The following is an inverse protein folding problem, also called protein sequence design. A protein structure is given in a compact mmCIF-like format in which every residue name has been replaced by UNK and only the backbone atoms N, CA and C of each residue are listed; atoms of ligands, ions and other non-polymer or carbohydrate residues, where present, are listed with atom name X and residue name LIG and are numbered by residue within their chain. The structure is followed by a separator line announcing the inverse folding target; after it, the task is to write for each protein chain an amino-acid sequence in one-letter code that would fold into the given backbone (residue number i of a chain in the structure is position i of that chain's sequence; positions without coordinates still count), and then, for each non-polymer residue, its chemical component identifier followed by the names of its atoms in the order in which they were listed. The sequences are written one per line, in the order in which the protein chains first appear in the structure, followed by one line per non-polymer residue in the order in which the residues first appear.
data_IF_742420656707
#
_entry.id   IF_742420656707
#
_cell.length_a   1.000
_cell.length_b   1.000
_cell.length_c   1.000
_cell.angle_alpha   90.00
_cell.angle_beta   90.00
_cell.angle_gamma   90.00
#
_symmetry.space_group_name_H-M   'P 1'
#
loop_
_entity.id
_entity.type
_entity.pdbx_description
1 polymer ?
#
# COMPACT_ATOMS: atom_id res chain seq x y z
N UNK A 1 -2.14 -22.85 29.77
CA UNK A 1 -2.64 -22.71 28.81
C UNK A 1 -1.74 -22.71 27.27
N UNK A 2 -2.01 -23.41 26.59
CA UNK A 2 -1.55 -23.83 25.33
C UNK A 2 -0.34 -23.03 24.91
N UNK A 3 1.36 -23.39 24.79
CA UNK A 3 1.63 -22.21 23.96
C UNK A 3 1.53 -23.04 22.37
N UNK A 4 1.81 -22.00 21.14
CA UNK A 4 1.40 -22.77 19.95
C UNK A 4 2.41 -23.70 19.29
N UNK A 5 3.28 -24.22 20.28
CA UNK A 5 4.03 -25.32 19.67
C UNK A 5 2.80 -26.74 20.08
N UNK A 6 2.40 -26.53 21.62
CA UNK A 6 1.58 -27.39 22.03
C UNK A 6 0.17 -27.63 21.00
N UNK A 7 -0.64 -26.82 20.64
CA UNK A 7 -1.62 -25.92 19.99
C UNK A 7 -1.41 -26.59 19.07
N UNK A 8 -0.46 -27.01 18.23
CA UNK A 8 0.06 -27.31 16.93
C UNK A 8 0.27 -28.94 17.19
N UNK A 9 0.57 -29.28 18.35
CA UNK A 9 0.70 -30.61 18.93
C UNK A 9 -0.96 -31.41 19.42
N UNK A 10 -1.42 -31.01 19.61
CA UNK A 10 -3.16 -30.67 19.62
C UNK A 10 -3.83 -31.11 18.02
N UNK A 11 -3.69 -30.56 17.42
CA UNK A 11 -4.19 -30.48 15.97
C UNK A 11 -3.68 -31.37 15.26
N UNK A 12 -2.40 -31.60 15.48
CA UNK A 12 -1.57 -32.84 14.78
C UNK A 12 -2.71 -34.40 15.40
N UNK A 13 -2.74 -34.36 16.50
CA UNK A 13 -3.16 -35.49 17.53
C UNK A 13 -4.52 -35.77 16.95
N UNK A 14 -5.50 -34.61 16.74
CA UNK A 14 -6.60 -34.81 16.10
C UNK A 14 -7.49 -34.72 14.66
N UNK A 15 -6.00 -34.31 13.54
CA UNK A 15 -5.84 -35.11 12.26
C UNK A 15 -5.81 -36.81 12.20
N UNK A 16 -4.85 -36.62 13.08
CA UNK A 16 -4.19 -38.26 13.36
C UNK A 16 -5.33 -39.39 13.12
N UNK A 17 -6.65 -38.87 13.94
CA UNK A 17 -7.77 -39.82 13.98
C UNK A 17 -8.42 -39.97 12.64
N UNK A 18 -8.13 -39.67 11.36
CA UNK A 18 -8.21 -40.15 10.21
C UNK A 18 -7.54 -41.39 9.85
N UNK A 19 -6.52 -41.86 10.56
CA UNK A 19 -5.73 -42.68 9.88
C UNK A 19 -5.43 -43.88 10.72
N UNK A 20 -5.41 -43.28 12.56
CA UNK A 20 -4.19 -43.79 13.24
C UNK A 20 -5.59 -44.45 14.62
N UNK A 21 -5.65 -45.41 15.09
CA UNK A 21 -6.41 -45.92 16.20
C UNK A 21 -6.30 -44.95 17.56
N UNK A 22 -7.74 -44.89 18.15
CA UNK A 22 -7.97 -43.99 19.20
C UNK A 22 -7.05 -43.86 20.08
N UNK A 23 -6.85 -45.41 20.79
CA UNK A 23 -5.95 -45.42 21.66
C UNK A 23 -4.60 -45.52 21.99
N UNK A 24 -4.09 -45.28 20.57
CA UNK A 24 -2.69 -44.76 20.26
C UNK A 24 -2.52 -43.70 20.17
N UNK A 25 -3.55 -42.79 19.95
CA UNK A 25 -3.65 -40.76 19.62
C UNK A 25 -3.36 -40.58 20.94
N UNK A 26 -4.48 -41.10 22.38
CA UNK A 26 -4.88 -40.83 23.24
C UNK A 26 -3.41 -41.15 24.07
N UNK A 27 -2.59 -42.50 24.00
CA UNK A 27 -1.25 -42.68 24.30
C UNK A 27 -0.26 -41.05 24.04
N UNK A 28 -0.11 -41.07 23.03
CA UNK A 28 0.40 -39.89 22.37
C UNK A 28 0.31 -38.62 22.64
N UNK A 29 -1.06 -38.42 23.14
CA UNK A 29 -1.64 -37.46 23.93
C UNK A 29 -1.25 -37.36 25.29
N UNK A 30 -0.81 -38.77 25.84
CA UNK A 30 -0.50 -38.63 27.58
C UNK A 30 0.80 -38.73 27.47
N UNK A 31 1.37 -39.45 26.55
CA UNK A 31 2.98 -39.20 26.64
C UNK A 31 3.50 -37.40 26.49
N UNK A 32 2.89 -36.57 25.59
CA UNK A 32 3.23 -35.47 25.00
C UNK A 32 2.80 -34.29 26.42
N UNK A 33 2.06 -34.95 26.81
CA UNK A 33 1.30 -33.73 27.89
C UNK A 33 1.34 -33.93 29.12
N UNK A 34 2.62 -33.49 30.11
CA UNK A 34 2.41 -33.98 31.41
C UNK A 34 1.21 -33.90 32.49
N UNK A 35 1.04 -34.80 33.51
CA UNK A 35 0.25 -34.67 34.31
C UNK A 35 -0.68 -33.06 34.33
N UNK A 36 -0.27 -31.85 35.00
CA UNK A 36 -0.80 -30.26 34.93
C UNK A 36 -1.44 -29.89 33.97
N UNK A 37 -0.39 -30.22 32.65
CA UNK A 37 -0.59 -30.05 31.60
C UNK A 37 -1.59 -30.17 30.50
N UNK A 38 -1.75 -31.63 30.75
CA UNK A 38 -3.58 -32.52 30.27
C UNK A 38 -4.72 -31.79 30.75
N UNK A 39 -5.04 -31.16 31.74
CA UNK A 39 -6.44 -30.32 31.89
C UNK A 39 -6.25 -29.30 31.85
N UNK A 40 -4.97 -28.65 31.51
CA UNK A 40 -5.05 -27.09 30.40
C UNK A 40 -5.47 -27.26 28.62
N UNK A 41 -5.44 -28.78 28.21
CA UNK A 41 -4.88 -29.35 27.20
C UNK A 41 -7.04 -29.60 26.91
N UNK A 42 -7.38 -30.63 27.74
CA UNK A 42 -8.67 -31.11 28.07
C UNK A 42 -9.46 -29.79 28.00
N UNK A 43 -9.34 -28.42 28.41
CA UNK A 43 -10.07 -27.42 28.47
C UNK A 43 -10.56 -27.24 26.99
N UNK A 44 -9.16 -26.78 26.56
CA UNK A 44 -9.08 -26.41 25.10
C UNK A 44 -9.56 -26.65 24.16
N UNK A 45 -9.18 -28.43 24.58
CA UNK A 45 -10.60 -28.93 23.58
C UNK A 45 -11.98 -28.99 23.51
N UNK A 46 -12.61 -28.85 25.11
CA UNK A 46 -13.99 -28.86 25.19
C UNK A 46 -14.30 -27.64 24.64
N UNK A 47 -13.83 -26.75 25.21
CA UNK A 47 -13.96 -24.73 24.19
C UNK A 47 -14.16 -25.35 22.53
N UNK A 48 -13.43 -25.78 22.18
CA UNK A 48 -13.52 -26.08 20.62
C UNK A 48 -14.43 -26.74 20.19
N UNK A 49 -14.80 -28.35 21.06
CA UNK A 49 -15.96 -29.07 20.73
C UNK A 49 -17.50 -28.00 20.82
N UNK A 50 -17.48 -27.27 21.90
CA UNK A 50 -18.62 -26.40 21.33
C UNK A 50 -18.90 -25.00 20.82
N UNK A 51 -17.26 -24.86 19.59
CA UNK A 51 -18.09 -23.97 19.03
C UNK A 51 -18.15 -24.53 17.19
N UNK A 52 -18.11 -26.22 17.52
CA UNK A 52 -18.41 -26.73 15.77
C UNK A 52 -17.55 -26.50 15.22
N UNK A 53 -16.04 -26.06 15.30
CA UNK A 53 -15.61 -25.82 14.32
C UNK A 53 -14.14 -26.84 13.57
N UNK A 54 -14.72 -28.37 14.58
CA UNK A 54 -14.04 -29.52 14.90
C UNK A 54 -14.82 -30.59 13.54
N UNK A 55 -13.88 -31.48 12.08
CA UNK A 55 -14.85 -32.34 11.38
C UNK A 55 -14.93 -33.65 12.86
N UNK A 56 -16.54 -34.41 11.91
CA UNK A 56 -16.66 -35.40 12.57
C UNK A 56 -15.51 -36.36 13.37
N UNK A 57 -14.93 -36.71 12.69
CA UNK A 57 -13.63 -37.78 12.94
C UNK A 57 -12.90 -36.83 14.10
N UNK A 58 -12.21 -35.57 13.78
CA UNK A 58 -11.70 -35.03 15.19
C UNK A 58 -12.53 -34.88 16.50
N UNK A 59 -13.55 -34.74 16.40
CA UNK A 59 -14.66 -34.79 17.66
C UNK A 59 -14.61 -36.15 18.12
N UNK A 60 -14.55 -36.83 17.53
CA UNK A 60 -14.94 -38.28 18.04
C UNK A 60 -13.30 -38.31 18.89
N UNK A 61 -12.50 -38.30 18.54
CA UNK A 61 -10.62 -38.15 19.10
C UNK A 61 -10.90 -37.44 20.07
N UNK A 62 -11.18 -36.17 20.22
CA UNK A 62 -11.44 -35.37 21.20
C UNK A 62 -12.64 -35.50 22.26
N UNK A 63 -13.41 -36.21 22.01
CA UNK A 63 -14.63 -37.30 23.01
C UNK A 63 -13.51 -38.29 23.15
N UNK A 64 -12.70 -38.72 22.82
CA UNK A 64 -12.20 -39.91 23.24
C UNK A 64 -10.93 -39.79 24.17
N UNK A 65 -10.28 -38.81 23.92
CA UNK A 65 -9.19 -38.12 25.12
C UNK A 65 -9.94 -37.42 25.97
N UNK A 66 -11.09 -36.95 25.98
CA UNK A 66 -11.19 -36.39 27.24
C UNK A 66 -11.58 -37.38 28.15
N UNK A 67 -12.59 -38.48 28.00
CA UNK A 67 -12.69 -39.59 28.82
C UNK A 67 -11.77 -40.50 29.32
N UNK A 68 -10.88 -40.49 28.51
CA UNK A 68 -9.70 -41.67 28.56
C UNK A 68 -8.54 -41.32 29.45
N UNK A 69 -8.20 -39.62 29.36
CA UNK A 69 -7.39 -39.38 30.08
C UNK A 69 -7.48 -39.19 31.66
N UNK A 70 -8.63 -39.34 32.09
CA UNK A 70 -9.33 -39.61 33.79
C UNK A 70 -10.14 -41.27 33.63
N UNK A 71 -9.82 -41.97 32.59
CA UNK A 71 -10.42 -43.23 32.80
C UNK A 71 -10.19 -44.36 33.95
N UNK A 72 -8.90 -43.48 34.79
CA UNK A 72 -8.35 -44.29 35.92
C UNK A 72 -9.03 -43.58 37.46
N UNK A 73 -9.70 -42.72 37.00
CA UNK A 73 -10.68 -42.12 38.50
C UNK A 73 -12.01 -42.94 38.02
N UNK A 74 -12.77 -42.19 39.48
CA UNK A 74 -13.94 -42.86 39.20
C UNK A 74 -14.59 -41.46 38.08
N UNK A 75 -15.76 -42.34 37.52
CA UNK A 75 -16.64 -41.21 36.42
C UNK A 75 -16.79 -39.71 37.30
N UNK A 76 -17.65 -39.92 38.35
CA UNK A 76 -17.39 -38.94 38.91
C UNK A 76 -16.81 -37.90 38.95
N UNK A 77 -15.41 -37.58 39.20
CA UNK A 77 -14.04 -37.15 39.17
C UNK A 77 -13.45 -36.37 37.53
N UNK A 78 -14.47 -37.21 36.49
CA UNK A 78 -13.80 -36.75 36.14
C UNK A 78 -14.60 -35.03 35.84
N UNK A 79 -13.10 -34.18 35.53
CA UNK A 79 -14.87 -32.90 35.27
C UNK A 79 -14.94 -32.63 33.81
N UNK A 80 -14.30 -33.57 33.15
CA UNK A 80 -15.22 -33.40 31.87
C UNK A 80 -16.82 -34.16 31.63
N UNK A 81 -17.26 -34.78 32.51
CA UNK A 81 -18.00 -35.84 32.39
C UNK A 81 -19.42 -35.28 32.07
N UNK A 82 -19.64 -34.04 32.56
CA UNK A 82 -21.29 -33.42 32.49
C UNK A 82 -21.19 -32.78 30.83
N UNK A 83 -19.67 -32.17 30.45
CA UNK A 83 -19.89 -32.04 28.85
C UNK A 83 -20.54 -33.56 27.85
N UNK A 84 -19.49 -34.82 27.99
CA UNK A 84 -19.53 -36.08 27.52
C UNK A 84 -21.46 -36.66 27.70
N UNK A 85 -21.82 -36.09 28.86
CA UNK A 85 -23.20 -37.01 29.50
C UNK A 85 -24.27 -35.57 28.29
N UNK A 86 -23.84 -34.03 28.67
CA UNK A 86 -24.83 -33.48 27.68
C UNK A 86 -24.90 -33.21 26.11
N UNK A 87 -23.34 -34.00 25.69
CA UNK A 87 -22.93 -34.60 24.44
C UNK A 87 -23.68 -35.58 23.70
N UNK A 88 -23.85 -36.16 24.41
CA UNK A 88 -24.40 -37.47 24.16
C UNK A 88 -26.09 -37.63 24.30
N UNK A 89 -26.52 -36.57 24.93
CA UNK A 89 -28.00 -36.55 24.78
C UNK A 89 -28.86 -35.53 23.84
N UNK A 90 -27.42 -34.74 23.25
CA UNK A 90 -27.56 -33.93 22.55
C UNK A 90 -28.69 -34.16 21.18
N UNK A 91 -29.71 -33.59 20.82
CA UNK A 91 -30.96 -34.53 19.82
C UNK A 91 -30.10 -33.57 18.20
N UNK A 92 -29.52 -32.91 18.45
CA UNK A 92 -28.99 -31.76 17.22
C UNK A 92 -28.04 -32.28 16.50
N UNK A 93 -26.86 -33.17 17.37
CA UNK A 93 -25.83 -33.58 17.48
C UNK A 93 -26.41 -34.92 16.33
N UNK A 94 -24.89 -35.43 15.94
CA UNK A 94 -25.28 -37.17 14.76
C UNK A 94 -25.00 -38.13 15.66
N UNK A 95 -25.68 -38.82 15.11
CA UNK A 95 -26.39 -40.31 15.68
C UNK A 95 -25.09 -40.94 16.20
N UNK A 96 -23.66 -40.66 15.06
CA UNK A 96 -22.39 -41.90 15.51
C UNK A 96 -21.88 -41.03 16.44
N UNK A 97 -21.88 -39.93 17.20
CA UNK A 97 -20.75 -39.43 17.77
C UNK A 97 -22.10 -39.67 19.23
N UNK A 98 -23.21 -39.55 19.36
CA UNK A 98 -24.05 -39.73 21.11
C UNK A 98 -23.46 -41.07 20.58
N UNK A 99 -23.50 -41.73 20.00
CA UNK A 99 -23.68 -43.39 19.87
C UNK A 99 -22.63 -43.89 20.68
N UNK A 100 -20.79 -43.14 19.85
CA UNK A 100 -19.79 -43.26 20.31
C UNK A 100 -19.48 -42.76 21.95
N UNK A 101 -19.81 -41.49 22.22
CA UNK A 101 -19.92 -41.11 23.32
C UNK A 101 -20.69 -41.92 24.70
N UNK A 102 -21.31 -42.53 24.12
CA UNK A 102 -22.60 -43.50 25.26
C UNK A 102 -21.80 -44.69 24.95
N UNK A 103 -20.73 -45.58 24.34
CA UNK A 103 -19.90 -46.52 24.16
C UNK A 103 -18.80 -46.23 24.95
N UNK A 104 -18.36 -44.95 24.99
CA UNK A 104 -17.12 -44.58 25.94
C UNK A 104 -18.01 -44.05 27.21
N UNK A 105 -19.11 -43.72 27.58
CA UNK A 105 -18.99 -43.58 28.87
C UNK A 105 -19.53 -44.85 30.01
N UNK A 106 -20.03 -45.88 29.01
CA UNK A 106 -20.58 -47.59 29.61
C UNK A 106 -19.71 -47.82 30.24
N UNK A 107 -19.67 -48.21 31.31
CA UNK A 107 -19.15 -49.28 32.19
C UNK A 107 -17.65 -49.80 31.68
N UNK A 108 -16.72 -48.83 32.12
CA UNK A 108 -15.49 -49.58 31.69
C UNK A 108 -14.70 -50.28 31.79
N UNK A 109 -15.80 -51.32 31.61
CA UNK A 109 -15.16 -53.10 31.56
C UNK A 109 -16.07 -53.80 30.57
N UNK A 110 -16.88 -53.07 29.90
CA UNK A 110 -17.27 -53.80 28.23
C UNK A 110 -16.42 -53.97 27.18
N UNK A 111 -16.18 -54.96 26.81
CA UNK A 111 -15.27 -55.97 25.75
C UNK A 111 -15.59 -54.62 24.19
N UNK A 112 -16.53 -53.96 24.20
CA UNK A 112 -17.31 -53.11 22.98
C UNK A 112 -16.27 -51.93 23.14
N UNK A 113 -16.09 -51.44 24.49
CA UNK A 113 -15.14 -50.07 24.74
C UNK A 113 -13.78 -50.09 24.42
N UNK A 114 -13.33 -51.07 24.80
CA UNK A 114 -12.17 -51.15 24.32
C UNK A 114 -11.74 -51.91 23.10
N UNK A 115 -12.79 -52.64 21.95
CA UNK A 115 -12.87 -52.40 20.56
C UNK A 115 -13.06 -51.73 20.00
N UNK A 116 -13.65 -50.43 20.15
CA UNK A 116 -14.19 -49.04 19.51
C UNK A 116 -12.60 -48.36 19.24
N UNK A 117 -11.94 -48.26 20.61
CA UNK A 117 -10.54 -47.51 20.75
C UNK A 117 -9.21 -47.74 19.95
N UNK A 118 -9.71 -48.95 19.61
CA UNK A 118 -8.96 -49.87 18.57
C UNK A 118 -9.15 -49.62 17.39
N UNK A 119 -9.87 -48.58 16.64
CA UNK A 119 -10.70 -48.22 15.47
C UNK A 119 -9.88 -46.64 15.25
N UNK A 120 -10.04 -46.42 13.81
CA UNK A 120 -9.77 -45.34 13.59
C UNK A 120 -11.21 -44.51 13.55
N UNK A 121 -10.98 -43.04 13.70
CA UNK A 121 -12.47 -42.42 13.96
C UNK A 121 -12.91 -42.90 12.37
N UNK A 122 -12.66 -42.70 10.89
CA UNK A 122 -12.91 -42.54 9.86
C UNK A 122 -13.96 -44.41 9.24
N UNK A 123 -12.69 -45.22 10.17
CA UNK A 123 -13.37 -46.82 10.77
C UNK A 123 -14.78 -46.72 11.17
N UNK A 124 -14.73 -46.39 12.13
CA UNK A 124 -15.74 -46.15 13.03
C UNK A 124 -16.87 -45.76 12.45
N UNK A 125 -16.98 -44.38 12.08
CA UNK A 125 -17.79 -43.99 11.40
C UNK A 125 -18.45 -44.70 10.27
N UNK A 126 -17.54 -45.55 9.25
CA UNK A 126 -17.79 -46.29 7.98
C UNK A 126 -18.54 -47.69 8.58
N UNK A 127 -18.47 -48.33 9.85
CA UNK A 127 -19.20 -49.31 10.38
C UNK A 127 -20.26 -49.04 11.29
N UNK A 128 -20.59 -47.55 11.24
CA UNK A 128 -21.60 -47.02 12.30
C UNK A 128 -23.20 -47.64 11.47
N UNK A 129 -23.55 -48.54 12.69
CA UNK A 129 -25.09 -48.69 12.02
C UNK A 129 -25.95 -48.35 13.11
N UNK A 130 -26.81 -47.51 12.87
CA UNK A 130 -27.68 -46.65 13.83
C UNK A 130 -28.77 -47.76 14.55
N UNK A 131 -29.17 -48.65 14.02
CA UNK A 131 -29.81 -49.53 14.97
C UNK A 131 -29.59 -50.73 15.76
N UNK A 132 -28.19 -50.72 15.83
CA UNK A 132 -27.71 -51.11 17.03
C UNK A 132 -27.47 -50.48 18.30
N UNK A 133 -27.50 -49.34 18.55
CA UNK A 133 -27.58 -48.31 19.87
C UNK A 133 -28.89 -47.98 20.03
N UNK A 134 -29.32 -48.23 21.24
CA UNK A 134 -30.26 -47.45 21.99
C UNK A 134 -29.95 -45.76 22.62
N UNK A 135 -30.35 -45.31 22.77
CA UNK A 135 -30.54 -43.91 23.33
C UNK A 135 -31.05 -43.33 24.37
N UNK A 136 -30.45 -43.42 25.65
CA UNK A 136 -31.05 -43.23 26.55
C UNK A 136 -31.59 -41.71 26.82
N UNK A 137 -32.36 -41.96 28.13
CA UNK A 137 -32.96 -40.43 27.95
C UNK A 137 -32.10 -40.15 29.03
N UNK A 138 -31.89 -38.17 28.78
CA UNK A 138 -30.84 -37.61 29.88
C UNK A 138 -31.25 -37.91 31.03
N UNK A 139 -32.38 -38.03 31.69
CA UNK A 139 -32.14 -38.27 33.24
C UNK A 139 -31.65 -39.37 34.13
N UNK A 140 -31.47 -40.57 32.88
CA UNK A 140 -31.22 -41.77 33.41
C UNK A 140 -29.22 -41.74 33.39
N UNK A 141 -29.21 -41.30 32.22
CA UNK A 141 -27.49 -40.83 32.41
C UNK A 141 -27.21 -39.80 32.98
N UNK A 142 -27.92 -39.02 33.64
CA UNK A 142 -27.78 -37.48 34.75
C UNK A 142 -27.57 -38.69 36.42
N UNK A 143 -28.33 -39.62 36.20
CA UNK A 143 -28.83 -40.28 37.54
C UNK A 143 -27.66 -41.65 37.62
N UNK A 144 -26.61 -42.17 36.63
CA UNK A 144 -26.06 -42.84 36.49
C UNK A 144 -24.51 -42.05 36.44
N UNK A 145 -24.48 -41.31 36.40
CA UNK A 145 -23.01 -39.97 36.37
C UNK A 145 -22.79 -38.87 37.16
N UNK A 146 -23.87 -39.30 38.48
CA UNK A 146 -24.12 -37.82 39.62
C UNK A 146 -24.61 -36.84 39.57
N UNK A 147 -25.29 -36.13 40.51
CA UNK A 147 -26.02 -34.53 40.63
C UNK A 147 -25.72 -33.72 40.66
N UNK A 148 -24.50 -33.70 40.25
CA UNK A 148 -23.19 -32.62 39.81
C UNK A 148 -22.80 -32.46 38.61
N UNK A 149 -24.30 -32.84 37.30
CA UNK A 149 -24.81 -32.47 36.24
C UNK A 149 -25.47 -30.87 36.49
N UNK A 150 -24.85 -29.86 36.96
CA UNK A 150 -25.69 -28.46 36.69
C UNK A 150 -26.14 -28.70 35.16
N UNK A 151 -27.26 -28.05 35.47
CA UNK A 151 -27.46 -28.00 34.08
C UNK A 151 -27.28 -26.83 32.95
N UNK A 152 -26.23 -26.68 33.57
CA UNK A 152 -25.00 -25.28 33.16
C UNK A 152 -24.03 -25.89 32.42
N UNK A 153 -24.50 -26.02 31.07
CA UNK A 153 -22.98 -26.11 30.12
C UNK A 153 -21.84 -25.32 30.50
N UNK A 154 -20.89 -26.24 31.08
CA UNK A 154 -19.71 -25.42 31.68
C UNK A 154 -19.44 -23.88 30.95
N UNK A 155 -19.59 -23.58 32.69
CA UNK A 155 -19.50 -21.82 32.26
C UNK A 155 -17.82 -21.34 32.76
N UNK A 156 -17.05 -21.83 31.20
CA UNK A 156 -15.88 -21.36 31.11
C UNK A 156 -16.05 -19.45 31.29
N UNK A 157 -15.09 -18.58 31.76
CA UNK A 157 -14.91 -17.59 31.91
C UNK A 157 -14.90 -17.06 30.42
N UNK A 158 -14.28 -17.76 29.21
CA UNK A 158 -13.82 -18.04 27.97
C UNK A 158 -15.02 -18.04 26.98
N UNK A 159 -16.20 -18.44 27.59
CA UNK A 159 -17.49 -19.27 26.91
C UNK A 159 -17.86 -17.63 26.01
N UNK A 160 -18.07 -16.65 26.87
CA UNK A 160 -17.86 -15.21 26.89
C UNK A 160 -16.65 -14.32 26.16
N UNK A 161 -16.00 -14.75 25.55
CA UNK A 161 -15.31 -14.18 24.79
C UNK A 161 -15.10 -14.42 23.48
N UNK A 162 -15.65 -15.66 22.88
CA UNK A 162 -16.08 -15.31 21.36
C UNK A 162 -17.32 -14.90 21.00
N UNK A 163 -17.77 -13.88 20.78
CA UNK A 163 -18.95 -13.30 20.01
C UNK A 163 -19.59 -14.53 19.21
N UNK A 164 -20.61 -14.88 19.76
CA UNK A 164 -21.47 -15.86 19.14
C UNK A 164 -22.30 -15.04 18.05
N UNK A 165 -22.68 -15.43 16.96
CA UNK A 165 -23.57 -15.36 16.00
C UNK A 165 -25.25 -15.20 16.27
N UNK A 166 -25.74 -14.08 17.06
CA UNK A 166 -26.94 -14.08 17.35
C UNK A 166 -27.98 -14.26 16.64
N UNK A 167 -27.45 -14.01 15.23
CA UNK A 167 -27.98 -13.68 14.06
C UNK A 167 -27.11 -14.96 13.06
N UNK A 168 -28.48 -16.14 12.84
CA UNK A 168 -27.61 -17.33 11.90
C UNK A 168 -26.99 -16.22 10.30
N UNK A 169 -26.16 -16.69 9.59
CA UNK A 169 -25.76 -15.69 8.42
C UNK A 169 -27.15 -16.59 7.46
N UNK A 170 -27.62 -14.97 7.04
CA UNK A 170 -28.97 -15.20 5.91
C UNK A 170 -28.31 -15.99 5.13
N UNK A 171 -27.28 -16.12 4.60
CA UNK A 171 -26.92 -16.72 2.99
C UNK A 171 -26.45 -18.13 3.38
N UNK A 172 -26.50 -18.34 4.59
CA UNK A 172 -26.87 -19.71 4.75
C UNK A 172 -28.14 -20.54 5.15
N UNK A 173 -28.74 -21.45 4.58
CA UNK A 173 -29.92 -21.93 4.79
C UNK A 173 -30.31 -22.67 6.15
N UNK A 174 -31.26 -22.19 6.65
CA UNK A 174 -31.58 -22.70 8.18
C UNK A 174 -31.64 -24.26 7.85
N UNK A 175 -30.77 -25.46 8.76
CA UNK A 175 -30.44 -26.19 8.50
C UNK A 175 -29.23 -26.73 7.43
N UNK A 176 -28.57 -26.11 7.14
CA UNK A 176 -26.91 -26.17 6.54
C UNK A 176 -26.46 -27.43 7.34
N UNK A 177 -26.02 -28.60 6.83
CA UNK A 177 -25.47 -29.37 7.63
C UNK A 177 -23.78 -28.98 7.82
N UNK A 178 -23.59 -28.33 9.16
CA UNK A 178 -21.85 -27.93 9.04
C UNK A 178 -21.32 -29.01 8.45
N UNK A 179 -21.43 -30.03 8.29
CA UNK A 179 -20.13 -31.21 8.04
C UNK A 179 -20.71 -31.33 6.11
N UNK A 180 -21.01 -30.53 5.36
CA UNK A 180 -21.18 -30.39 4.10
C UNK A 180 -19.86 -30.35 3.50
N UNK A 181 -19.39 -31.26 2.36
CA UNK A 181 -18.51 -31.36 1.96
C UNK A 181 -18.65 -30.19 0.85
N UNK A 182 -19.59 -29.65 0.53
CA UNK A 182 -19.89 -28.09 -0.29
C UNK A 182 -19.04 -26.48 0.18
N UNK A 183 -18.36 -26.77 2.17
CA UNK A 183 -17.65 -26.19 2.67
C UNK A 183 -16.11 -26.39 2.47
N UNK A 184 -15.58 -27.39 2.07
CA UNK A 184 -14.26 -28.48 1.59
C UNK A 184 -13.91 -27.35 0.85
N UNK A 185 -12.20 -26.98 0.45
CA UNK A 185 -11.98 -26.62 -0.68
C UNK A 185 -11.35 -27.36 -1.51
N UNK A 186 -12.05 -27.82 -2.70
CA UNK A 186 -11.76 -28.64 -3.71
C UNK A 186 -10.23 -28.47 -3.91
N UNK A 187 -9.53 -29.43 -4.56
CA UNK A 187 -7.95 -29.31 -4.81
C UNK A 187 -8.23 -28.76 -6.26
N UNK A 188 -7.45 -26.67 -6.16
CA UNK A 188 -7.61 -26.18 -7.23
C UNK A 188 -8.38 -25.40 -7.51
N UNK A 189 -9.29 -24.93 -6.58
CA UNK A 189 -10.13 -23.73 -6.37
C UNK A 189 -9.63 -22.65 -5.89
N UNK A 190 -9.86 -21.39 -6.20
CA UNK A 190 -9.56 -20.33 -5.52
C UNK A 190 -9.93 -20.26 -4.19
N UNK A 191 -9.29 -19.82 -2.84
CA UNK A 191 -9.84 -19.70 -1.47
C UNK A 191 -11.54 -18.76 -1.90
N UNK A 192 -12.61 -18.30 -1.19
CA UNK A 192 -13.72 -17.54 -1.32
C UNK A 192 -12.99 -16.57 -0.19
N UNK A 193 -13.32 -14.96 -0.55
CA UNK A 193 -12.80 -14.14 -0.12
C UNK A 193 -13.58 -14.32 1.37
N UNK A 194 -13.18 -14.33 2.54
CA UNK A 194 -13.30 -14.62 3.58
C UNK A 194 -13.44 -16.13 3.99
N UNK A 195 -12.61 -17.01 2.96
CA UNK A 195 -12.35 -18.21 3.68
C UNK A 195 -11.32 -18.13 4.09
N UNK A 196 -10.98 -18.18 5.84
CA UNK A 196 -10.09 -18.29 6.52
C UNK A 196 -9.56 -19.73 6.43
N UNK A 197 -8.18 -19.95 6.72
CA UNK A 197 -7.93 -21.37 7.20
C UNK A 197 -7.92 -21.60 8.49
N UNK A 198 -8.87 -22.79 8.53
CA UNK A 198 -9.63 -23.53 9.70
C UNK A 198 -8.40 -23.60 10.64
N UNK A 199 -7.49 -24.10 10.65
CA UNK A 199 -6.26 -24.92 11.13
C UNK A 199 -5.76 -23.52 11.73
N UNK A 200 -5.23 -22.89 10.91
CA UNK A 200 -4.96 -21.49 12.07
C UNK A 200 -5.50 -20.99 12.76
N UNK A 201 -7.42 -20.73 12.29
CA UNK A 201 -7.85 -20.24 13.68
C UNK A 201 -7.75 -20.94 14.66
N UNK A 202 -7.68 -22.86 14.63
CA UNK A 202 -8.22 -23.26 15.61
C UNK A 202 -6.73 -23.48 16.36
N UNK A 203 -5.26 -23.46 15.77
CA UNK A 203 -4.60 -22.99 16.65
C UNK A 203 -4.19 -21.86 17.22
N UNK A 204 -4.24 -20.42 16.53
CA UNK A 204 -4.90 -19.09 16.90
C UNK A 204 -5.83 -19.32 18.20
N UNK A 205 -6.82 -20.04 18.23
CA UNK A 205 -7.56 -20.33 19.54
C UNK A 205 -7.34 -21.21 20.35
N UNK A 206 -6.58 -21.98 20.17
CA UNK A 206 -5.55 -23.06 21.37
C UNK A 206 -4.64 -22.27 21.98
N UNK A 207 -3.67 -21.22 21.37
CA UNK A 207 -2.77 -20.14 21.56
C UNK A 207 -3.51 -18.86 22.43
N UNK A 208 -4.44 -18.42 21.52
CA UNK A 208 -4.89 -17.15 22.52
C UNK A 208 -6.10 -17.22 23.63
N UNK A 209 -6.23 -18.37 23.84
CA UNK A 209 -7.23 -18.85 25.29
C UNK A 209 -6.65 -18.56 26.46
N UNK A 210 -6.22 -17.17 26.84
CA UNK A 210 -5.49 -16.41 27.32
C UNK A 210 -6.35 -15.87 28.35
N UNK A 211 -5.73 -15.87 29.55
CA UNK A 211 -6.50 -15.24 31.10
C UNK A 211 -6.32 -13.78 30.56
N UNK A 212 -5.49 -13.32 29.94
CA UNK A 212 -5.44 -12.13 29.54
C UNK A 212 -6.40 -11.30 28.69
N UNK A 213 -7.74 -11.69 29.56
CA UNK A 213 -8.64 -11.48 28.23
C UNK A 213 -9.81 -10.84 29.21
N UNK A 214 -10.02 -10.96 30.43
CA UNK A 214 -11.58 -11.07 30.71
C UNK A 214 -11.76 -9.41 30.88
N UNK A 215 -11.83 -8.73 29.59
CA UNK A 215 -12.14 -7.34 29.80
C UNK A 215 -13.08 -7.73 27.98
N UNK A 216 -14.22 -7.24 27.79
CA UNK A 216 -15.01 -7.84 26.85
C UNK A 216 -14.12 -7.09 26.25
N UNK A 217 -13.84 -7.82 24.90
CA UNK A 217 -13.19 -7.35 23.83
C UNK A 217 -14.13 -6.82 22.95
N UNK A 218 -14.40 -5.33 22.59
CA UNK A 218 -15.12 -5.03 21.57
C UNK A 218 -14.48 -4.82 20.39
N UNK A 219 -15.62 -6.77 19.81
CA UNK A 219 -15.08 -6.76 18.24
C UNK A 219 -15.73 -6.48 17.62
N UNK A 220 -16.28 -4.95 17.00
CA UNK A 220 -17.13 -5.06 16.20
C UNK A 220 -17.25 -5.87 14.91
N UNK A 221 -17.72 -6.48 14.90
CA UNK A 221 -17.79 -7.50 13.34
C UNK A 221 -18.41 -6.53 12.02
N UNK A 222 -18.15 -5.85 11.29
CA UNK A 222 -18.36 -5.32 10.30
C UNK A 222 -19.90 -5.75 9.86
N UNK A 223 -21.17 -4.65 9.93
CA UNK A 223 -22.19 -4.96 10.08
C UNK A 223 -22.60 -5.82 8.66
N UNK A 224 -23.49 -6.83 8.71
CA UNK A 224 -23.62 -8.04 7.47
C UNK A 224 -24.65 -6.90 6.66
N UNK A 225 -23.50 -6.95 5.19
CA UNK A 225 -24.71 -6.08 3.97
C UNK A 225 -25.93 -6.44 3.78
N UNK A 226 -27.13 -6.42 4.17
CA UNK A 226 -28.47 -6.89 3.89
C UNK A 226 -28.50 -6.50 2.42
N UNK A 227 -29.03 -7.15 1.61
CA UNK A 227 -29.91 -6.63 0.63
C UNK A 227 -30.75 -5.71 0.79
N UNK A 228 -31.34 -4.75 -0.15
CA UNK A 228 -32.01 -3.75 0.10
C UNK A 228 -33.73 -4.01 -0.12
N UNK A 229 -34.30 -3.53 1.05
CA UNK A 229 -35.94 -4.43 0.71
C UNK A 229 -36.79 -3.80 0.46
N UNK A 230 -38.17 -4.00 -0.30
CA UNK A 230 -38.71 -3.41 -1.22
C UNK A 230 -39.58 -2.08 -0.48
N UNK A 231 -39.01 -0.98 -0.66
CA UNK A 231 -39.65 0.27 0.27
C UNK A 231 -38.62 0.50 0.97
N UNK A 232 -37.30 0.38 1.04
CA UNK A 232 -36.30 1.02 1.62
C UNK A 232 -35.42 2.40 0.85
N UNK A 233 -35.46 3.31 1.60
CA UNK A 233 -34.70 4.45 0.90
C UNK A 233 -33.54 4.65 1.01
N UNK A 234 -33.29 3.79 -0.48
CA UNK A 234 -31.58 4.04 -0.88
C UNK A 234 -31.00 5.38 -1.12
N UNK A 235 -30.11 5.05 0.17
CA UNK A 235 -29.03 6.43 -0.11
C UNK A 235 -28.32 6.54 -1.35
N UNK A 236 -28.43 6.98 -1.83
CA UNK A 236 -27.48 7.46 -3.13
C UNK A 236 -26.56 7.88 -2.79
N UNK A 237 -25.32 7.79 -2.94
CA UNK A 237 -24.20 8.70 -2.47
C UNK A 237 -23.52 8.89 -3.71
N UNK A 238 -24.11 10.49 -4.08
CA UNK A 238 -23.40 11.00 -4.73
C UNK A 238 -22.26 10.51 -5.39
N UNK A 239 -22.05 10.09 -6.80
CA UNK A 239 -20.69 9.48 -7.03
C UNK A 239 -19.42 10.44 -6.33
N UNK A 240 -18.65 9.57 -5.72
CA UNK A 240 -17.24 9.98 -5.22
C UNK A 240 -16.67 10.52 -6.25
N UNK A 241 -17.02 11.07 -7.26
CA UNK A 241 -15.65 12.16 -8.14
C UNK A 241 -16.02 13.43 -7.29
N UNK A 242 -15.42 13.30 -6.19
CA UNK A 242 -14.74 14.33 -5.38
C UNK A 242 -13.20 14.52 -6.00
N UNK A 243 -13.16 15.76 -6.93
CA UNK A 243 -12.40 16.48 -7.83
C UNK A 243 -11.35 16.86 -6.83
N UNK A 244 -9.89 16.59 -6.41
CA UNK A 244 -9.31 16.91 -5.19
C UNK A 244 -8.95 18.56 -5.80
N UNK A 245 -10.47 19.67 -5.12
CA UNK A 245 -10.08 20.79 -5.13
C UNK A 245 -9.17 21.02 -3.82
N UNK A 246 -8.06 21.12 -4.15
CA UNK A 246 -7.06 21.98 -3.07
C UNK A 246 -7.24 23.65 -3.18
N UNK A 247 -7.56 24.30 -2.08
CA UNK A 247 -7.21 25.20 -2.04
C UNK A 247 -5.40 25.77 -2.50
N UNK A 248 -5.10 26.27 -3.16
CA UNK A 248 -4.08 26.37 -3.33
C UNK A 248 -3.31 27.82 -2.90
N UNK A 249 -4.50 28.42 -2.30
CA UNK A 249 -3.75 29.85 -1.62
C UNK A 249 -3.66 30.04 0.02
N UNK A 250 -3.82 28.41 0.41
CA UNK A 250 -3.57 28.11 1.65
C UNK A 250 -2.61 27.71 2.18
N UNK A 251 -2.00 28.91 3.07
CA UNK A 251 -0.52 28.83 3.07
C UNK A 251 0.35 29.12 1.76
N UNK A 252 0.00 29.61 0.92
CA UNK A 252 0.67 30.97 -0.05
C UNK A 252 0.98 31.90 0.71
N UNK A 253 2.47 31.99 0.62
CA UNK A 253 3.07 33.79 1.27
C UNK A 253 2.17 34.28 0.42
N UNK A 254 1.25 35.26 0.68
CA UNK A 254 0.92 36.11 -0.05
C UNK A 254 1.55 37.53 -0.34
N UNK A 255 3.38 37.26 0.00
CA UNK A 255 4.26 37.83 -0.05
C UNK A 255 4.11 38.28 -1.91
N UNK A 256 4.00 39.69 -2.03
CA UNK A 256 4.97 40.29 -3.58
C UNK A 256 5.71 39.34 -4.10
N UNK A 257 6.23 38.44 -3.51
CA UNK A 257 7.87 37.51 -4.49
C UNK A 257 7.04 36.13 -4.56
N UNK A 258 6.29 35.87 -3.94
CA UNK A 258 5.40 34.45 -4.45
C UNK A 258 4.74 34.74 -5.94
N UNK A 259 4.00 36.12 -5.57
CA UNK A 259 3.15 36.11 -6.90
C UNK A 259 4.15 36.20 -7.91
N UNK A 260 5.73 37.11 -7.81
CA UNK A 260 6.72 36.91 -8.88
C UNK A 260 6.94 35.74 -9.30
N UNK A 261 7.36 34.68 -8.37
CA UNK A 261 7.73 33.12 -8.46
C UNK A 261 7.12 32.72 -9.19
N UNK A 262 5.58 32.67 -8.74
CA UNK A 262 4.56 32.26 -9.75
C UNK A 262 4.31 32.48 -10.89
N UNK A 263 4.53 33.85 -11.66
CA UNK A 263 4.61 34.35 -12.94
C UNK A 263 5.74 34.09 -13.52
N UNK A 264 6.97 34.10 -13.00
CA UNK A 264 8.25 33.44 -13.38
C UNK A 264 7.95 31.69 -13.70
N UNK A 265 7.55 30.96 -13.04
CA UNK A 265 7.31 29.50 -12.71
C UNK A 265 6.48 29.28 -14.21
N UNK A 266 5.10 30.58 -14.51
CA UNK A 266 4.34 30.35 -16.09
C UNK A 266 5.54 30.54 -17.00
N UNK A 267 6.34 31.81 -16.76
CA UNK A 267 7.72 32.08 -17.62
C UNK A 267 8.34 30.85 -18.65
N UNK A 268 8.87 30.12 -17.51
CA UNK A 268 9.56 28.86 -18.38
C UNK A 268 9.22 27.83 -18.89
N UNK A 269 7.84 28.13 -18.30
CA UNK A 269 7.00 26.90 -19.38
C UNK A 269 6.38 27.37 -20.72
N UNK A 270 6.24 28.92 -20.73
CA UNK A 270 5.91 29.57 -22.20
C UNK A 270 5.86 30.87 -22.30
N UNK A 271 5.21 31.37 -23.07
CA UNK A 271 4.90 32.81 -23.41
C UNK A 271 3.95 33.62 -22.20
N UNK A 272 4.71 34.11 -21.42
CA UNK A 272 3.50 35.25 -20.40
C UNK A 272 2.34 35.91 -21.70
N UNK A 273 1.46 37.04 -21.00
CA UNK A 273 0.34 37.60 -21.56
C UNK A 273 1.02 38.88 -21.25
N UNK A 274 1.12 39.88 -22.59
CA UNK A 274 1.53 41.04 -22.12
C UNK A 274 1.14 41.74 -20.79
N UNK A 275 0.28 41.83 -20.40
CA UNK A 275 -0.35 42.28 -18.88
C UNK A 275 0.64 41.96 -17.82
N UNK A 276 0.82 40.33 -18.08
CA UNK A 276 1.60 39.96 -16.99
C UNK A 276 2.82 39.95 -16.85
N UNK A 277 3.95 40.40 -17.73
CA UNK A 277 4.93 40.51 -18.72
C UNK A 277 5.71 41.80 -17.59
N UNK A 278 3.96 42.71 -17.82
CA UNK A 278 4.06 44.69 -17.14
C UNK A 278 4.29 44.42 -15.68
N UNK A 279 3.26 43.21 -15.06
CA UNK A 279 3.51 43.01 -14.05
C UNK A 279 4.84 43.09 -13.13
N UNK A 280 5.10 41.76 -14.09
CA UNK A 280 6.64 41.23 -13.42
C UNK A 280 7.96 42.08 -13.65
N UNK A 281 7.55 42.90 -14.60
CA UNK A 281 8.72 44.07 -14.94
C UNK A 281 8.42 45.32 -13.93
N UNK A 282 7.20 45.52 -13.67
CA UNK A 282 6.77 46.82 -12.49
C UNK A 282 7.29 46.40 -11.37
N UNK A 283 6.82 44.94 -10.44
CA UNK A 283 7.12 44.00 -9.48
C UNK A 283 8.76 44.52 -9.00
N UNK A 284 9.77 44.10 -10.23
CA UNK A 284 11.14 43.85 -10.25
C UNK A 284 11.88 45.31 -9.96
N UNK A 285 11.28 46.11 -10.74
CA UNK A 285 11.35 47.91 -10.75
C UNK A 285 11.55 48.10 -9.35
N UNK A 286 10.28 47.84 -8.78
CA UNK A 286 10.24 48.49 -6.93
C UNK A 286 10.74 47.90 -6.08
N UNK A 287 11.15 46.42 -6.21
CA UNK A 287 12.10 45.64 -5.25
C UNK A 287 12.92 44.88 -6.05
N UNK A 288 14.04 45.23 -6.08
CA UNK A 288 15.41 44.60 -7.06
C UNK A 288 15.66 43.36 -6.66
N UNK A 289 15.26 43.51 -5.07
CA UNK A 289 16.24 41.73 -4.22
C UNK A 289 14.89 40.99 -4.34
N UNK A 290 13.72 41.04 -4.94
CA UNK A 290 13.13 40.23 -5.47
C UNK A 290 13.43 38.83 -6.59
N UNK A 291 14.41 39.32 -7.04
CA UNK A 291 15.17 38.40 -7.96
C UNK A 291 15.59 37.24 -7.31
N UNK A 292 16.37 37.51 -6.25
CA UNK A 292 16.73 36.36 -5.41
C UNK A 292 15.76 35.40 -4.76
N UNK A 293 14.25 35.40 -4.74
CA UNK A 293 13.36 35.05 -4.56
C UNK A 293 12.34 34.49 -5.55
N UNK A 294 12.70 34.35 -7.01
CA UNK A 294 12.11 34.56 -7.79
C UNK A 294 12.46 32.70 -8.50
N UNK A 295 13.40 32.32 -7.74
CA UNK A 295 13.95 30.66 -7.58
C UNK A 295 14.26 30.49 -9.13
N UNK A 296 14.78 31.48 -9.99
CA UNK A 296 15.90 31.63 -11.18
C UNK A 296 17.27 30.65 -10.77
N UNK A 297 17.47 29.71 -11.44
CA UNK A 297 19.11 29.15 -11.81
C UNK A 297 19.54 29.31 -13.08
N UNK A 298 20.52 29.01 -12.93
CA UNK A 298 21.25 29.28 -14.24
C UNK A 298 20.81 28.39 -15.23
N UNK A 299 20.83 26.96 -14.69
CA UNK A 299 20.23 25.95 -15.62
C UNK A 299 18.91 26.52 -15.98
N UNK A 300 17.93 26.99 -15.74
CA UNK A 300 16.74 27.37 -16.00
C UNK A 300 16.97 28.76 -17.39
N UNK A 301 17.77 29.46 -17.37
CA UNK A 301 17.49 30.46 -18.14
C UNK A 301 17.03 30.52 -19.61
N UNK A 302 18.04 29.41 -20.32
CA UNK A 302 17.67 29.08 -21.55
C UNK A 302 16.38 28.99 -21.70
N UNK A 303 15.46 28.40 -20.89
CA UNK A 303 13.82 28.21 -21.32
C UNK A 303 13.28 29.62 -21.06
N UNK A 304 13.50 30.52 -19.84
CA UNK A 304 13.60 31.66 -19.98
C UNK A 304 13.15 32.79 -21.07
N UNK A 305 14.64 32.95 -21.75
CA UNK A 305 15.31 33.72 -22.53
C UNK A 305 14.18 32.88 -24.15
N UNK A 306 13.99 31.91 -24.14
CA UNK A 306 13.07 31.04 -25.85
C UNK A 306 11.67 31.45 -25.02
N UNK A 307 11.18 31.85 -23.92
CA UNK A 307 9.83 32.14 -24.06
C UNK A 307 9.62 33.31 -23.88
N UNK A 308 10.44 34.25 -22.92
CA UNK A 308 10.25 35.65 -22.24
C UNK A 308 11.39 36.39 -22.37
N UNK A 309 12.10 36.51 -23.53
CA UNK A 309 13.28 37.92 -23.70
C UNK A 309 13.36 38.56 -22.86
N UNK A 310 12.10 39.85 -22.72
CA UNK A 310 11.87 40.62 -21.77
C UNK A 310 12.31 40.63 -20.72
N UNK A 311 11.87 39.66 -20.19
CA UNK A 311 12.02 39.45 -18.54
C UNK A 311 13.23 39.06 -18.82
N UNK A 312 13.58 38.03 -18.88
CA UNK A 312 15.35 37.74 -19.14
C UNK A 312 16.23 38.93 -18.63
N UNK A 313 16.29 39.87 -19.88
CA UNK A 313 16.54 41.18 -19.81
C UNK A 313 16.92 41.75 -18.45
N UNK A 314 15.50 41.92 -18.01
CA UNK A 314 15.44 42.90 -16.83
C UNK A 314 16.22 41.56 -15.37
N UNK A 315 16.06 40.72 -15.49
CA UNK A 315 16.25 39.82 -14.52
C UNK A 315 17.29 39.80 -14.24
N UNK A 316 18.39 39.68 -15.70
CA UNK A 316 19.97 39.92 -15.56
C UNK A 316 20.60 41.12 -14.85
N UNK A 317 19.76 42.34 -15.61
CA UNK A 317 20.11 43.74 -15.47
C UNK A 317 20.03 43.92 -14.03
N UNK A 318 19.61 43.29 -13.23
CA UNK A 318 19.26 43.30 -11.66
C UNK A 318 20.30 42.63 -11.17
N UNK A 319 20.39 41.53 -11.85
CA UNK A 319 21.72 40.76 -11.61
C UNK A 319 23.30 40.75 -11.56
N UNK A 320 23.30 41.74 -12.95
CA UNK A 320 24.56 41.87 -13.09
C UNK A 320 25.54 42.80 -11.86
N UNK A 321 24.97 43.04 -10.72
CA UNK A 321 26.00 42.86 -9.53
C UNK A 321 26.47 41.90 -8.58
N UNK A 322 25.33 41.16 -8.85
CA UNK A 322 25.50 40.18 -8.06
C UNK A 322 26.67 38.79 -8.25
N UNK A 323 27.32 38.35 -7.21
CA UNK A 323 28.61 37.46 -7.47
C UNK A 323 28.01 36.05 -8.12
N UNK A 324 26.48 36.22 -8.47
CA UNK A 324 26.50 34.61 -9.02
C UNK A 324 26.02 35.06 -10.66
N UNK A 325 26.51 36.39 -11.04
CA UNK A 325 26.04 36.51 -12.58
C UNK A 325 27.22 35.69 -13.27
N UNK A 326 28.15 35.49 -13.09
CA UNK A 326 29.18 34.50 -13.64
C UNK A 326 28.57 32.91 -14.41
N UNK A 327 28.02 32.40 -13.82
CA UNK A 327 26.83 31.75 -13.65
C UNK A 327 26.27 31.76 -14.80
N UNK A 328 25.23 32.78 -14.95
CA UNK A 328 24.28 33.31 -15.84
C UNK A 328 25.09 33.51 -17.26
N UNK A 329 26.27 33.90 -17.18
CA UNK A 329 27.10 34.52 -18.39
C UNK A 329 27.45 33.19 -19.12
N UNK A 330 28.00 32.45 -18.03
CA UNK A 330 28.69 31.01 -19.14
C UNK A 330 27.62 30.37 -19.33
N UNK A 331 26.52 29.87 -18.98
CA UNK A 331 25.05 29.55 -19.37
C UNK A 331 24.46 30.10 -20.86
N UNK A 332 24.88 31.64 -20.72
CA UNK A 332 24.10 32.18 -21.91
C UNK A 332 25.21 32.55 -22.93
N UNK A 333 26.25 32.07 -23.19
CA UNK A 333 27.05 31.92 -24.02
C UNK A 333 27.07 30.43 -24.75
N UNK A 334 27.12 29.36 -23.44
CA UNK A 334 26.58 28.41 -23.88
C UNK A 334 25.13 28.08 -24.66
N UNK A 335 24.41 28.89 -24.87
CA UNK A 335 23.20 28.48 -25.28
C UNK A 335 23.34 28.09 -26.76
N UNK A 336 22.17 27.52 -27.49
CA UNK A 336 22.30 27.53 -28.81
C UNK A 336 21.76 28.97 -29.63
N UNK A 337 22.19 29.39 -30.30
CA UNK A 337 22.10 30.78 -30.91
C UNK A 337 20.71 30.90 -32.03
N UNK A 338 20.27 31.60 -31.23
CA UNK A 338 18.57 31.56 -31.71
C UNK A 338 18.15 33.71 -31.32
N UNK A 339 17.33 34.34 -32.13
CA UNK A 339 16.92 35.40 -32.19
C UNK A 339 16.76 36.16 -30.84
N UNK A 340 16.43 35.15 -29.87
CA UNK A 340 15.76 35.40 -28.37
C UNK A 340 16.80 36.11 -27.75
N UNK A 341 17.78 34.78 -27.41
CA UNK A 341 19.47 34.91 -27.18
C UNK A 341 20.20 36.44 -27.76
N UNK A 342 20.17 36.78 -29.05
CA UNK A 342 20.66 37.81 -29.49
C UNK A 342 20.06 38.82 -29.40
N UNK A 343 18.63 39.06 -28.94
CA UNK A 343 17.94 39.98 -28.70
C UNK A 343 18.45 40.56 -27.11
N UNK A 344 18.37 39.89 -26.23
CA UNK A 344 18.93 39.41 -24.65
C UNK A 344 20.03 40.44 -24.69
N UNK A 345 20.99 39.39 -25.62
CA UNK A 345 22.79 40.21 -25.40
C UNK A 345 22.81 41.51 -25.92
N UNK A 346 21.68 41.98 -26.87
CA UNK A 346 21.81 43.22 -27.56
C UNK A 346 21.39 44.38 -26.75
N UNK A 347 19.92 44.12 -25.90
CA UNK A 347 19.25 44.71 -25.07
C UNK A 347 20.09 45.11 -23.29
N UNK A 348 20.88 44.14 -23.18
CA UNK A 348 21.45 43.82 -22.14
C UNK A 348 22.73 44.88 -21.90
N UNK A 349 23.58 44.95 -23.63
CA UNK A 349 24.48 45.80 -23.56
C UNK A 349 24.28 47.20 -23.78
N UNK A 350 22.99 47.64 -23.84
CA UNK A 350 22.47 48.72 -24.01
C UNK A 350 21.72 49.21 -22.48
N UNK A 351 21.70 48.23 -21.91
CA UNK A 351 21.53 48.61 -20.41
C UNK A 351 22.54 48.53 -19.29
N UNK A 352 23.66 47.86 -19.38
CA UNK A 352 24.63 47.85 -18.48
C UNK A 352 26.00 47.67 -19.16
N UNK A 353 27.03 48.25 -18.79
CA UNK A 353 27.99 47.67 -18.66
C UNK A 353 28.72 46.24 -18.97
N UNK A 354 28.67 45.75 -19.54
CA UNK A 354 29.24 44.03 -19.30
C UNK A 354 30.49 44.16 -19.74
N UNK A 355 31.52 42.92 -19.32
CA UNK A 355 32.68 42.82 -19.61
C UNK A 355 33.07 42.37 -20.57
N UNK A 356 34.11 42.92 -21.31
CA UNK A 356 34.18 42.62 -22.46
C UNK A 356 35.01 41.04 -23.19
N UNK A 357 35.49 40.27 -22.27
CA UNK A 357 35.56 39.20 -22.25
C UNK A 357 34.38 38.38 -22.06
N UNK A 358 33.20 38.41 -21.83
CA UNK A 358 32.26 37.63 -21.97
C UNK A 358 31.34 38.16 -23.18
N UNK A 359 31.49 39.46 -23.56
CA UNK A 359 31.28 39.78 -25.15
C UNK A 359 32.22 39.15 -26.48
N UNK A 360 33.01 38.87 -26.26
CA UNK A 360 34.27 38.34 -27.00
C UNK A 360 34.10 36.96 -27.14
N UNK A 361 33.99 36.03 -25.92
CA UNK A 361 33.48 35.29 -25.63
C UNK A 361 32.58 34.43 -26.66
N UNK A 362 31.62 35.72 -26.70
CA UNK A 362 29.80 35.15 -26.90
C UNK A 362 30.08 35.25 -28.47
N UNK A 363 30.94 36.39 -28.72
CA UNK A 363 31.29 37.01 -30.09
C UNK A 363 31.85 35.24 -31.02
N UNK A 364 32.89 34.88 -30.39
CA UNK A 364 33.60 33.70 -30.74
C UNK A 364 32.77 32.37 -31.04
N UNK A 365 31.51 32.10 -29.99
CA UNK A 365 30.63 31.40 -29.88
C UNK A 365 29.42 31.42 -31.63
N UNK A 366 29.27 32.76 -31.47
CA UNK A 366 28.57 32.84 -32.42
C UNK A 366 28.97 32.64 -33.92
N UNK A 367 30.30 33.14 -34.41
CA UNK A 367 31.28 32.49 -35.12
C UNK A 367 31.26 31.34 -35.43
N UNK A 368 31.88 30.26 -34.52
CA UNK A 368 32.24 28.68 -34.66
C UNK A 368 30.63 28.15 -34.61
N UNK A 369 29.51 28.68 -34.32
CA UNK A 369 27.97 28.09 -34.73
C UNK A 369 28.12 28.00 -35.75
N UNK A 370 28.10 29.47 -36.47
CA UNK A 370 27.86 29.53 -37.85
C UNK A 370 28.70 28.63 -38.55
N UNK A 371 29.78 28.17 -38.67
CA UNK A 371 30.80 27.56 -39.44
C UNK A 371 30.62 26.04 -38.86
N UNK A 372 30.22 25.68 -37.88
CA UNK A 372 29.55 24.23 -37.66
C UNK A 372 27.84 23.80 -38.37
N UNK A 373 27.31 24.94 -39.01
CA UNK A 373 25.92 24.65 -39.48
C UNK A 373 25.83 23.59 -40.72
N UNK A 374 25.45 22.29 -40.76
CA UNK A 374 25.52 21.17 -42.10
C UNK A 374 24.29 22.25 -43.16
N UNK A 375 23.32 22.75 -42.34
CA UNK A 375 21.88 23.41 -43.62
C UNK A 375 22.37 24.92 -43.77
N UNK A 376 22.96 24.60 -45.25
CA UNK A 376 23.16 26.14 -45.77
C UNK A 376 22.23 26.94 -45.87
N UNK A 377 20.45 26.63 -45.80
CA UNK A 377 19.51 27.76 -45.57
C UNK A 377 19.46 28.22 -44.44
N UNK A 378 19.78 27.28 -43.05
CA UNK A 378 19.92 28.00 -41.61
C UNK A 378 20.96 28.76 -41.53
N UNK A 379 22.47 28.02 -41.74
CA UNK A 379 23.17 28.92 -42.09
C UNK A 379 23.22 30.49 -42.42
N UNK A 380 23.12 30.41 -43.44
CA UNK A 380 22.51 32.00 -44.04
C UNK A 380 21.56 32.47 -43.33
N UNK A 381 20.56 32.15 -43.20
CA UNK A 381 19.96 32.80 -41.89
C UNK A 381 20.42 33.17 -40.10
N UNK A 382 21.28 32.39 -39.81
CA UNK A 382 22.10 32.60 -38.93
C UNK A 382 23.05 33.78 -38.90
N UNK A 383 23.93 33.49 -40.52
CA UNK A 383 24.99 34.64 -40.44
C UNK A 383 24.02 35.88 -40.67
N UNK A 384 23.41 36.09 -41.34
CA UNK A 384 22.17 37.44 -41.45
C UNK A 384 21.63 38.11 -39.85
N UNK A 385 21.45 36.89 -39.08
CA UNK A 385 21.21 37.54 -37.78
C UNK A 385 22.46 38.14 -36.93
N UNK A 386 23.90 37.18 -36.77
CA UNK A 386 24.87 37.65 -36.19
C UNK A 386 25.81 39.08 -36.76
N UNK A 387 25.59 38.78 -38.36
CA UNK A 387 25.78 40.66 -39.16
C UNK A 387 25.09 42.06 -38.21
N UNK A 388 23.70 41.61 -38.57
CA UNK A 388 23.13 42.66 -38.12
C UNK A 388 23.63 42.69 -35.99
N UNK A 389 23.36 41.86 -35.55
CA UNK A 389 23.89 41.76 -34.23
C UNK A 389 25.33 42.91 -33.79
N UNK A 390 26.44 42.43 -34.77
CA UNK A 390 27.25 43.15 -34.86
C UNK A 390 27.53 44.20 -34.93
N UNK A 391 26.98 44.55 -36.44
CA UNK A 391 26.54 45.65 -37.09
C UNK A 391 26.17 46.59 -35.92
N UNK A 392 25.30 46.23 -35.03
CA UNK A 392 24.47 46.93 -33.51
C UNK A 392 25.37 47.27 -32.26
N UNK A 393 26.20 45.88 -32.19
CA UNK A 393 27.55 46.47 -31.09
C UNK A 393 28.75 47.20 -31.90
N UNK A 394 28.54 47.60 -33.02
CA UNK A 394 29.99 48.19 -33.40
C UNK A 394 29.41 50.24 -33.56
N UNK A 395 27.96 49.87 -33.58
CA UNK A 395 27.37 51.34 -34.00
C UNK A 395 27.19 52.24 -32.78
N UNK A 396 26.98 50.78 -31.37
CA UNK A 396 27.22 51.77 -30.29
C UNK A 396 28.34 51.79 -29.23
N UNK A 397 28.91 51.76 -30.01
CA UNK A 397 30.61 51.87 -29.90
C UNK A 397 31.04 50.77 -28.00
N UNK A 398 30.24 49.79 -28.47
CA UNK A 398 30.49 48.66 -26.99
C UNK A 398 32.01 47.91 -27.20
N UNK A 399 31.77 47.51 -28.56
CA UNK A 399 33.09 47.21 -28.65
C UNK A 399 34.02 47.33 -29.36
N UNK A 400 35.52 47.31 -28.52
CA UNK A 400 36.73 47.93 -29.63
C UNK A 400 37.29 47.29 -30.73
N UNK A 401 36.64 47.48 -31.71
CA UNK A 401 36.71 46.83 -32.93
C UNK A 401 38.40 46.55 -33.73
N UNK A 402 39.50 46.71 -32.85
CA UNK A 402 40.92 46.34 -32.88
C UNK A 402 41.00 45.20 -32.56
N UNK A 403 40.56 44.76 -31.14
CA UNK A 403 40.61 43.14 -30.76
C UNK A 403 39.53 42.26 -31.34
N UNK A 404 39.17 42.54 -32.25
CA UNK A 404 37.77 41.68 -32.54
C UNK A 404 38.07 41.64 -34.70
N UNK A 405 39.13 42.64 -34.85
CA UNK A 405 39.30 42.82 -36.27
C UNK A 405 39.28 41.34 -36.93
N UNK A 406 40.72 40.51 -36.47
CA UNK A 406 40.70 39.70 -37.70
C UNK A 406 39.80 38.13 -37.48
N UNK A 407 39.06 38.50 -36.33
CA UNK A 407 38.17 37.33 -36.14
C UNK A 407 36.66 37.62 -37.04
N UNK A 408 36.40 38.96 -37.04
CA UNK A 408 35.30 39.27 -37.81
C UNK A 408 35.41 39.44 -38.75
N UNK A 409 36.77 39.81 -39.43
CA UNK A 409 36.87 39.95 -40.95
C UNK A 409 36.89 39.35 -41.82
N UNK A 410 38.08 37.83 -41.10
CA UNK A 410 37.71 36.25 -41.95
C UNK A 410 36.33 35.59 -42.04
N UNK A 411 35.74 36.02 -41.07
CA UNK A 411 34.00 35.95 -40.80
C UNK A 411 33.04 36.62 -42.08
N UNK A 412 33.49 37.89 -42.11
CA UNK A 412 32.73 38.19 -43.32
C UNK A 412 33.50 38.20 -44.38
N UNK A 413 34.55 37.54 -45.03
CA UNK A 413 35.19 36.77 -46.05
C UNK A 413 34.60 35.73 -46.26
N UNK A 414 34.56 34.55 -45.62
CA UNK A 414 33.53 33.24 -45.81
C UNK A 414 32.64 33.20 -46.27
N UNK A 415 31.67 34.29 -45.89
CA UNK A 415 30.40 34.40 -46.00
C UNK A 415 30.10 35.75 -46.71
N UNK A 416 30.93 36.05 -47.83
CA UNK A 416 30.82 36.91 -48.54
C UNK A 416 30.02 37.06 -49.44
N UNK A 417 29.15 35.65 -49.95
CA UNK A 417 27.57 36.18 -50.54
C UNK A 417 26.67 36.60 -49.94
N UNK A 418 27.06 36.63 -48.49
CA UNK A 418 25.59 37.39 -47.84
C UNK A 418 25.62 38.83 -48.01
N UNK A 419 24.82 39.39 -48.34
CA UNK A 419 24.60 41.30 -47.84
C UNK A 419 24.62 41.75 -46.82
N UNK A 420 24.63 41.00 -46.17
CA UNK A 420 24.73 41.83 -45.12
C UNK A 420 26.25 41.47 -43.93
N UNK A 421 27.12 40.48 -44.47
CA UNK A 421 28.04 40.05 -43.95
C UNK A 421 28.98 41.23 -44.78
N UNK A 422 29.05 41.18 -46.24
CA UNK A 422 29.39 42.14 -47.06
C UNK A 422 29.27 43.84 -46.50
N UNK A 423 28.28 44.18 -46.09
CA UNK A 423 27.96 45.12 -45.48
C UNK A 423 28.68 45.11 -44.50
N UNK A 424 28.50 44.34 -43.18
CA UNK A 424 29.93 44.71 -42.44
C UNK A 424 30.81 44.76 -42.53
N UNK A 425 31.77 43.70 -43.26
CA UNK A 425 32.69 44.10 -44.16
C UNK A 425 33.40 45.94 -44.20
N UNK A 426 32.39 46.28 -44.99
CA UNK A 426 32.52 47.62 -45.76
C UNK A 426 32.27 48.65 -43.62
N UNK A 427 31.08 48.13 -43.53
CA UNK A 427 31.54 48.94 -41.78
C UNK A 427 33.05 48.68 -41.30
N UNK A 428 33.40 47.88 -41.52
CA UNK A 428 34.58 47.24 -40.77
C UNK A 428 36.11 48.46 -41.04
N UNK A 429 36.03 48.29 -42.58
CA UNK A 429 37.09 49.23 -43.34
C UNK A 429 36.74 50.88 -43.36
N UNK A 430 35.56 51.16 -43.30
CA UNK A 430 35.35 52.86 -42.15
C UNK A 430 36.02 53.00 -40.91
N UNK A 431 35.83 52.17 -40.64
CA UNK A 431 36.42 51.95 -38.57
C UNK A 431 38.08 51.68 -38.68
N UNK A 432 38.34 50.70 -39.53
CA UNK A 432 39.85 50.94 -39.68
C UNK A 432 40.70 52.17 -40.26
#
# INVERSE_FOLDING_TARGET
MLGKEESNTVLTLLKAGDHRPFDQIVADFASSFPPPRQFSACICLALILDGKLLKPAQRLVAYAILQQVYSSQEPSSNPFISLLVNAACDEEAERCERAFILQLLGSASSTSSREVLKQSATDYMKMFDPSQHSFPQREQLQQQYGSKALPEQLHCLFRNSYVKNSIPDPDVPRGCDSNSSEFDLLPGSKPKIGSGDVDETITGLLSNLSLEGLGPQWIRPHPPRLPVLDGELVWLNPDYNYELLWDHGMCADTSRGAAVRDLIAKALKGPLAPAQQEQVLLELANDPKLVYHCGLTPRKLPELVENNPIIAVEVLVKLVNSPEIAEYFTVLVNMEMSLHSMEVVNRLTQAVELPTEFIHMYITNCISSCENIKDRYMQNRLVRLVCVFLQSLIRNKIINVHDLFIEVQAFCIEFSRIREAAGLFRLLKTLE
#
